data_IF_715941921917
#
_entry.id   IF_715941921917
#
_cell.length_a   1.000
_cell.length_b   1.000
_cell.length_c   1.000
_cell.angle_alpha   90.00
_cell.angle_beta   90.00
_cell.angle_gamma   90.00
#
_symmetry.space_group_name_H-M   'P 1'
#
loop_
_entity.id
_entity.type
_entity.pdbx_description
1 polymer ?
#
# COMPACT_ATOMS: atom_id res chain seq x y z
N UNK A 1 -10.99 -14.30 2.18
CA UNK A 1 -11.04 -14.09 3.65
C UNK A 1 -12.24 -13.31 4.17
N UNK A 2 -13.05 -13.70 5.08
CA UNK A 2 -14.34 -13.64 5.70
C UNK A 2 -14.61 -12.66 6.72
N UNK A 3 -13.16 -12.20 7.55
CA UNK A 3 -13.42 -10.91 8.48
C UNK A 3 -14.19 -10.03 7.89
N UNK A 4 -14.87 -9.86 9.11
CA UNK A 4 -15.80 -8.65 9.45
C UNK A 4 -16.28 -7.93 10.53
N UNK A 5 -16.54 -6.87 10.65
CA UNK A 5 -16.89 -6.43 11.70
C UNK A 5 -18.03 -7.35 12.77
N UNK A 6 -18.38 -7.27 13.96
CA UNK A 6 -19.44 -8.32 14.57
C UNK A 6 -20.78 -7.26 14.57
N UNK A 7 -21.30 -8.91 14.45
CA UNK A 7 -22.81 -8.64 13.85
C UNK A 7 -23.59 -7.79 14.71
N UNK A 8 -23.97 -6.92 14.82
CA UNK A 8 -25.28 -6.48 15.17
C UNK A 8 -26.42 -6.98 15.69
N UNK A 9 -27.15 -6.81 17.21
CA UNK A 9 -28.05 -7.54 17.44
C UNK A 9 -29.16 -7.82 16.45
N UNK A 10 -29.17 -7.23 15.30
CA UNK A 10 -30.11 -7.61 14.25
C UNK A 10 -29.76 -8.80 13.27
N UNK A 11 -28.43 -9.53 13.44
CA UNK A 11 -28.03 -10.73 13.04
C UNK A 11 -28.14 -10.61 11.45
N UNK A 12 -27.78 -9.29 11.31
CA UNK A 12 -27.18 -9.03 9.68
C UNK A 12 -26.32 -9.97 8.79
N UNK A 13 -26.44 -10.25 7.46
CA UNK A 13 -25.73 -11.08 6.80
C UNK A 13 -24.16 -10.19 5.90
N UNK A 14 -24.56 -8.80 5.55
CA UNK A 14 -23.07 -8.10 5.36
C UNK A 14 -23.57 -6.63 6.50
N UNK A 15 -21.99 -6.57 6.47
CA UNK A 15 -22.03 -5.42 7.27
C UNK A 15 -22.35 -4.38 7.58
N UNK A 16 -23.11 -3.70 8.41
CA UNK A 16 -23.55 -2.35 8.40
C UNK A 16 -22.37 -0.87 8.13
N UNK A 17 -23.25 -0.49 7.64
CA UNK A 17 -22.32 1.14 7.32
C UNK A 17 -22.85 2.33 8.54
N UNK A 18 -21.64 2.60 9.01
CA UNK A 18 -21.39 3.17 10.48
C UNK A 18 -20.95 4.71 9.69
N UNK A 19 -21.76 5.35 9.40
CA UNK A 19 -21.72 6.51 8.82
C UNK A 19 -22.06 8.10 10.03
N UNK A 20 -21.46 7.87 11.16
CA UNK A 20 -21.22 8.73 12.19
C UNK A 20 -19.84 8.98 12.38
N UNK A 21 -19.85 10.44 13.24
CA UNK A 21 -18.39 11.24 13.25
C UNK A 21 -17.56 10.82 14.67
N UNK A 22 -18.50 10.63 15.47
CA UNK A 22 -17.79 10.27 17.15
C UNK A 22 -18.79 9.19 17.31
N UNK A 23 -18.45 8.48 18.46
CA UNK A 23 -19.21 7.51 19.04
C UNK A 23 -19.22 8.12 20.46
N UNK A 24 -20.34 7.45 21.66
CA UNK A 24 -20.82 7.42 22.45
C UNK A 24 -19.68 7.02 23.11
N UNK A 25 -19.53 7.01 24.83
CA UNK A 25 -19.22 6.41 25.77
C UNK A 25 -20.13 6.23 26.85
N UNK A 26 -20.17 5.05 27.92
CA UNK A 26 -21.06 4.87 28.94
C UNK A 26 -20.94 5.68 29.79
N UNK A 27 -19.79 5.92 30.19
CA UNK A 27 -19.50 7.09 31.12
C UNK A 27 -17.91 7.83 31.35
N UNK A 28 -17.85 8.48 32.07
CA UNK A 28 -15.99 9.13 32.00
C UNK A 28 -15.17 8.25 32.19
N UNK A 29 -15.03 7.36 32.62
CA UNK A 29 -13.57 6.75 32.86
C UNK A 29 -12.98 5.99 31.26
N UNK A 30 -14.61 5.26 31.17
CA UNK A 30 -14.62 4.96 29.71
C UNK A 30 -14.28 5.61 28.85
N UNK A 31 -14.47 7.00 28.36
CA UNK A 31 -13.69 8.10 27.45
C UNK A 31 -11.89 8.18 28.02
N UNK A 32 -12.21 8.06 29.49
CA UNK A 32 -10.84 8.50 29.92
C UNK A 32 -9.95 7.60 28.89
N UNK A 33 -9.83 6.34 29.29
CA UNK A 33 -9.35 4.85 29.21
C UNK A 33 -8.96 4.76 27.99
N UNK A 34 -10.47 4.80 26.74
CA UNK A 34 -10.34 4.86 25.38
C UNK A 34 -9.04 6.00 24.53
N UNK A 35 -9.39 7.39 25.11
CA UNK A 35 -8.25 8.13 24.79
C UNK A 35 -6.48 8.27 25.17
N UNK A 36 -6.43 7.28 26.21
CA UNK A 36 -5.22 6.90 26.97
C UNK A 36 -5.05 5.68 25.84
N UNK A 37 -5.64 5.02 25.49
CA UNK A 37 -4.95 3.44 24.85
C UNK A 37 -5.88 2.42 25.13
N UNK A 38 -5.73 2.69 26.91
CA UNK A 38 -6.31 1.56 27.87
C UNK A 38 -7.25 0.24 27.11
N UNK A 39 -8.30 1.56 26.43
CA UNK A 39 -9.45 0.43 25.87
C UNK A 39 -9.41 0.65 24.36
N UNK A 40 -9.41 -0.61 24.21
CA UNK A 40 -9.58 -0.32 22.14
C UNK A 40 -11.05 -0.24 21.99
N UNK A 41 -11.64 0.60 21.20
CA UNK A 41 -12.83 1.41 20.96
C UNK A 41 -12.98 2.39 19.95
N UNK A 42 -13.89 2.20 19.17
CA UNK A 42 -14.06 3.70 18.42
C UNK A 42 -14.20 5.18 18.78
N UNK A 43 -13.36 5.98 18.90
CA UNK A 43 -13.20 7.05 19.52
C UNK A 43 -13.90 8.68 18.60
N UNK A 44 -13.63 8.31 17.31
CA UNK A 44 -13.73 9.21 16.09
C UNK A 44 -13.29 8.82 14.83
N UNK A 45 -14.19 8.36 13.85
CA UNK A 45 -13.85 8.79 12.78
C UNK A 45 -13.03 9.05 11.70
N UNK A 46 -12.42 9.74 12.32
CA UNK A 46 -11.00 10.61 11.44
C UNK A 46 -9.95 9.48 11.54
N UNK A 47 -9.83 8.82 12.78
CA UNK A 47 -9.12 7.88 12.72
C UNK A 47 -9.36 6.21 13.41
N UNK A 48 -10.54 6.24 13.93
CA UNK A 48 -11.05 5.20 14.19
C UNK A 48 -12.86 4.74 13.96
N UNK A 49 -12.80 3.60 12.92
CA UNK A 49 -14.32 3.12 12.26
C UNK A 49 -14.65 2.06 12.05
N UNK A 50 -15.83 0.87 12.67
CA UNK A 50 -15.29 -0.49 12.32
C UNK A 50 -15.64 -0.50 10.60
N UNK A 51 -15.88 0.60 9.68
CA UNK A 51 -16.29 -0.07 8.49
C UNK A 51 -15.07 -0.08 7.81
N UNK A 52 -13.85 1.27 8.47
CA UNK A 52 -12.34 1.04 7.63
C UNK A 52 -11.18 0.45 8.79
N UNK A 53 -12.28 0.09 9.50
CA UNK A 53 -10.96 -1.29 10.57
C UNK A 53 -11.31 -2.32 9.73
N UNK A 54 -12.52 -3.03 9.66
CA UNK A 54 -12.90 -4.21 8.92
C UNK A 54 -11.72 -4.12 7.10
N UNK A 55 -11.51 -3.29 6.41
CA UNK A 55 -10.86 -3.14 4.95
C UNK A 55 -9.84 -3.56 5.84
N UNK A 56 -8.99 -2.70 6.59
CA UNK A 56 -7.02 -2.75 7.07
C UNK A 56 -7.12 -3.99 7.60
N UNK A 57 -7.85 -5.02 7.89
CA UNK A 57 -8.12 -6.25 8.86
C UNK A 57 -8.01 -7.16 7.59
N UNK A 58 -8.84 -7.03 6.96
CA UNK A 58 -9.14 -7.88 5.65
C UNK A 58 -7.67 -7.81 4.77
N UNK A 59 -7.17 -6.27 4.31
CA UNK A 59 -5.87 -6.36 3.92
C UNK A 59 -4.62 -7.33 4.70
N UNK A 60 -4.58 -7.03 5.79
CA UNK A 60 -3.94 -7.20 6.97
C UNK A 60 -3.14 -8.92 6.61
N UNK A 61 -4.71 -9.44 6.62
CA UNK A 61 -4.62 -11.01 6.37
C UNK A 61 -4.46 -11.19 5.56
N UNK A 62 -4.70 -10.25 4.16
CA UNK A 62 -4.38 -10.57 2.46
C UNK A 62 -2.99 -10.55 2.31
N UNK A 63 -2.17 -9.87 2.57
CA UNK A 63 -0.36 -9.42 2.85
C UNK A 63 0.24 -10.31 4.04
N UNK A 64 -0.36 -10.62 4.86
CA UNK A 64 0.64 -11.35 6.48
C UNK A 64 1.04 -10.20 7.43
N UNK A 65 0.61 -9.32 6.98
CA UNK A 65 0.77 -8.05 8.10
C UNK A 65 0.34 -7.83 9.29
N UNK A 66 1.04 -6.97 10.13
CA UNK A 66 0.64 -7.47 11.97
C UNK A 66 -0.24 -6.44 11.92
N UNK A 67 -0.32 -5.44 11.12
CA UNK A 67 -1.40 -3.47 11.32
C UNK A 67 -1.44 -2.61 9.81
N UNK A 68 -2.26 -2.34 10.10
CA UNK A 68 -2.19 -1.39 8.92
C UNK A 68 -3.29 -0.11 9.23
N UNK A 69 -2.98 1.19 7.97
CA UNK A 69 -3.99 2.23 8.22
C UNK A 69 -4.45 2.50 6.66
N UNK A 70 -5.68 2.88 6.80
CA UNK A 70 -6.65 3.12 5.53
C UNK A 70 -6.25 4.59 5.40
N UNK A 71 -6.37 5.49 4.09
CA UNK A 71 -6.39 6.91 3.83
C UNK A 71 -7.08 7.23 2.87
N UNK A 72 -7.92 8.56 2.93
CA UNK A 72 -8.10 8.56 1.72
C UNK A 72 -8.14 8.86 0.05
N UNK A 73 -6.87 8.52 -0.43
CA UNK A 73 -6.22 7.92 -1.03
C UNK A 73 -4.86 7.18 -1.39
N UNK A 74 -4.28 6.28 -2.58
CA UNK A 74 -3.26 6.40 -2.52
C UNK A 74 -2.23 7.34 -2.42
N UNK A 75 -2.24 8.42 -3.26
CA UNK A 75 -1.28 9.04 -2.38
C UNK A 75 -1.40 9.99 -0.99
N UNK A 76 -2.22 9.99 -0.48
CA UNK A 76 -2.12 9.99 1.05
C UNK A 76 -1.54 9.35 1.90
N UNK A 77 -1.53 7.46 1.09
CA UNK A 77 -1.03 6.89 2.05
C UNK A 77 0.60 6.97 1.38
N UNK A 78 1.05 6.94 0.79
CA UNK A 78 2.13 7.26 0.08
C UNK A 78 3.26 8.99 0.61
N UNK A 79 2.04 9.62 0.90
CA UNK A 79 2.59 10.99 1.34
C UNK A 79 2.79 10.59 2.86
N UNK A 80 1.56 10.18 3.63
CA UNK A 80 1.47 9.93 5.25
C UNK A 80 2.85 9.28 5.77
N UNK A 81 2.96 7.85 4.64
CA UNK A 81 4.38 6.60 5.01
C UNK A 81 5.23 7.68 4.64
N UNK A 82 5.73 8.84 3.91
CA UNK A 82 7.09 9.50 3.77
C UNK A 82 7.06 10.20 5.21
N UNK A 83 5.93 11.16 5.51
CA UNK A 83 5.96 12.23 6.00
C UNK A 83 6.21 11.55 7.49
N UNK A 84 5.25 10.72 8.27
CA UNK A 84 5.47 9.95 9.37
C UNK A 84 7.05 9.36 9.46
N UNK A 85 7.50 8.69 8.62
CA UNK A 85 9.02 8.18 8.91
C UNK A 85 10.03 8.25 8.29
N UNK A 86 10.24 9.97 8.20
CA UNK A 86 11.09 10.78 7.59
C UNK A 86 10.91 12.16 8.24
N UNK A 87 12.07 12.45 8.75
CA UNK A 87 12.36 14.46 9.50
C UNK A 87 13.13 15.56 8.52
N UNK A 88 13.45 16.44 8.72
CA UNK A 88 13.95 16.82 8.34
C UNK A 88 15.65 16.57 8.28
N UNK A 89 16.72 16.15 7.10
CA UNK A 89 17.88 15.73 6.96
C UNK A 89 17.57 14.36 6.58
N UNK A 90 16.30 13.63 6.72
CA UNK A 90 16.64 12.50 6.19
C UNK A 90 16.66 12.51 4.79
N UNK A 91 16.96 11.23 4.09
CA UNK A 91 17.01 10.73 2.84
C UNK A 91 15.61 9.26 2.26
N UNK A 92 15.57 9.31 1.10
CA UNK A 92 14.82 8.47 0.70
C UNK A 92 15.26 7.86 -0.73
N UNK A 93 15.85 6.38 -0.63
CA UNK A 93 16.46 6.06 -2.01
C UNK A 93 14.94 5.00 -2.55
N UNK A 94 14.94 5.75 -3.47
CA UNK A 94 13.65 5.64 -4.39
C UNK A 94 13.96 4.86 -6.11
N UNK A 95 13.42 3.76 -6.30
CA UNK A 95 13.23 3.39 -7.75
C UNK A 95 12.75 4.60 -8.57
N UNK A 96 13.51 4.60 -9.53
CA UNK A 96 13.12 5.81 -10.70
C UNK A 96 11.93 5.39 -11.25
N UNK A 97 11.36 4.24 -11.46
CA UNK A 97 9.81 4.15 -12.59
C UNK A 97 8.80 4.30 -11.53
N UNK A 98 8.46 5.22 -10.29
CA UNK A 98 7.14 5.14 -9.79
C UNK A 98 6.14 6.29 -10.20
N UNK A 99 5.15 5.99 -10.10
CA UNK A 99 3.77 6.52 -10.21
C UNK A 99 4.51 8.62 -10.16
N UNK A 100 3.77 8.99 -11.18
CA UNK A 100 4.74 10.54 -11.36
C UNK A 100 4.16 11.86 -10.29
N UNK A 101 2.88 11.51 -9.76
CA UNK A 101 2.42 12.32 -8.45
C UNK A 101 3.54 12.00 -7.69
N UNK A 102 3.99 10.21 -7.10
CA UNK A 102 4.81 10.07 -6.33
C UNK A 102 6.47 11.08 -6.67
N UNK A 103 6.78 10.76 -7.77
CA UNK A 103 7.54 11.50 -8.11
C UNK A 103 8.01 12.88 -7.94
N UNK A 104 6.85 13.50 -7.89
CA UNK A 104 6.17 14.94 -7.49
C UNK A 104 6.65 15.04 -6.13
N UNK A 105 6.12 14.20 -5.36
CA UNK A 105 6.29 13.76 -4.27
C UNK A 105 7.90 14.21 -3.48
N UNK A 106 8.54 13.38 -4.22
CA UNK A 106 9.42 13.11 -4.34
C UNK A 106 11.14 14.48 -4.52
N UNK A 107 10.46 15.15 -5.76
CA UNK A 107 11.10 16.11 -6.31
C UNK A 107 11.12 17.77 -6.25
N UNK A 108 9.64 17.60 -5.48
CA UNK A 108 9.06 19.02 -5.41
C UNK A 108 8.35 19.31 -4.29
N UNK A 109 7.88 18.48 -3.49
CA UNK A 109 6.87 18.29 -2.32
C UNK A 109 8.28 18.10 -0.42
N UNK A 110 8.34 16.93 -0.92
CA UNK A 110 9.62 16.97 0.44
C UNK A 110 11.16 17.33 0.48
N UNK A 111 11.36 17.87 -0.20
CA UNK A 111 12.77 18.89 0.05
C UNK A 111 12.29 20.08 0.59
N UNK A 112 11.02 20.31 0.05
CA UNK A 112 10.84 22.06 0.96
C UNK A 112 10.62 21.37 2.96
N UNK A 113 10.75 20.29 3.23
CA UNK A 113 10.83 19.62 4.18
C UNK A 113 12.05 19.38 4.55
N UNK A 114 13.69 19.77 3.86
CA UNK A 114 14.67 19.18 4.06
C UNK A 114 14.75 17.59 3.97
N UNK A 115 13.52 16.91 3.28
CA UNK A 115 14.09 15.54 2.88
C UNK A 115 14.59 15.36 1.44
N UNK A 116 15.57 14.94 1.59
CA UNK A 116 15.91 14.72 0.05
C UNK A 116 15.68 12.90 -0.20
N UNK A 117 16.26 12.84 -1.51
CA UNK A 117 15.86 11.63 -1.87
C UNK A 117 16.72 11.03 -3.71
N UNK A 118 17.26 10.29 -3.73
CA UNK A 118 17.94 9.74 -5.05
C UNK A 118 16.93 8.44 -5.57
N UNK A 119 17.29 8.47 -7.03
CA UNK A 119 16.59 7.33 -7.77
C UNK A 119 17.95 6.60 -8.15
N UNK A 120 17.20 4.99 -8.10
CA UNK A 120 18.01 3.85 -8.55
C UNK A 120 17.41 3.09 -9.99
N UNK A 121 17.86 2.61 -10.40
CA UNK A 121 17.32 1.93 -11.69
C UNK A 121 17.23 0.15 -11.45
N UNK A 122 15.78 0.32 -11.46
CA UNK A 122 15.70 -1.65 -11.26
C UNK A 122 16.56 -2.99 -11.57
N UNK A 123 16.78 -2.42 -12.84
CA UNK A 123 17.90 -3.32 -13.76
C UNK A 123 18.95 -2.94 -13.56
N UNK A 124 20.12 -2.11 -12.92
CA UNK A 124 21.19 -1.76 -12.14
C UNK A 124 21.69 -2.01 -11.02
N UNK A 125 21.30 -3.16 -10.57
CA UNK A 125 21.06 -3.57 -8.39
C UNK A 125 23.00 -3.30 -7.55
N UNK A 126 23.99 -3.14 -8.49
CA UNK A 126 25.45 -3.06 -8.40
C UNK A 126 25.62 -1.47 -8.28
N UNK A 127 24.87 -0.82 -8.90
CA UNK A 127 25.05 0.84 -8.30
C UNK A 127 24.62 0.76 -7.01
N UNK A 128 23.19 0.46 -6.58
CA UNK A 128 22.56 0.98 -5.55
C UNK A 128 23.27 1.26 -3.96
N UNK A 129 24.26 0.09 -3.71
CA UNK A 129 24.89 0.39 -2.32
C UNK A 129 25.62 1.83 -2.91
N UNK A 130 26.16 2.64 -3.60
CA UNK A 130 26.47 3.64 -3.89
C UNK A 130 25.27 5.32 -3.23
N UNK A 131 24.10 4.84 -3.53
CA UNK A 131 23.12 5.83 -2.97
C UNK A 131 22.94 5.92 -1.65
N UNK A 132 23.26 4.48 -1.04
CA UNK A 132 23.09 4.49 0.48
C UNK A 132 24.21 5.38 0.96
N UNK A 133 23.74 6.39 1.86
CA UNK A 133 24.17 7.42 2.62
C UNK A 133 23.70 7.28 4.16
N UNK A 134 24.37 7.84 5.02
CA UNK A 134 24.21 7.95 6.56
C UNK A 134 23.28 8.18 7.10
N UNK A 135 22.32 9.24 5.69
CA UNK A 135 21.08 10.10 6.13
C UNK A 135 19.70 9.22 5.61
N UNK A 136 20.36 8.13 4.86
CA UNK A 136 19.29 7.04 3.63
C UNK A 136 18.65 6.39 5.02
N UNK A 137 16.88 6.45 4.96
CA UNK A 137 15.84 5.75 5.94
C UNK A 137 15.16 4.75 5.63
N UNK A 138 14.31 5.34 4.05
CA UNK A 138 13.89 4.56 3.44
C UNK A 138 14.34 4.31 2.05
N UNK A 139 13.60 2.98 1.70
CA UNK A 139 13.28 2.58 0.47
C UNK A 139 12.00 2.63 -0.22
N UNK A 140 12.03 2.78 -1.25
CA UNK A 140 10.14 2.81 -1.89
C UNK A 140 10.33 2.55 -3.36
N UNK A 141 10.01 1.25 -3.53
CA UNK A 141 9.65 0.77 -4.77
C UNK A 141 8.35 0.35 -5.34
N UNK A 142 8.23 1.21 -6.67
CA UNK A 142 7.01 -0.02 -7.06
C UNK A 142 7.25 -1.50 -7.97
N UNK A 143 7.01 -2.39 -7.92
CA UNK A 143 7.07 -3.60 -9.00
C UNK A 143 5.96 -4.58 -9.07
N UNK A 144 4.79 -4.65 -10.19
CA UNK A 144 6.04 -4.11 -11.33
C UNK A 144 5.32 -2.45 -11.88
N UNK A 145 6.60 -1.92 -12.11
CA UNK A 145 6.66 -0.18 -12.59
C UNK A 145 5.49 -0.01 -13.63
N UNK A 146 5.21 1.27 -13.73
CA UNK A 146 4.63 1.83 -14.90
C UNK A 146 5.10 2.86 -14.89
N UNK A 147 4.81 3.23 -16.86
CA UNK A 147 4.39 1.79 -18.17
C UNK A 147 5.48 0.73 -17.87
N UNK A 148 6.81 0.50 -17.60
CA UNK A 148 7.47 -0.27 -17.96
C UNK A 148 7.68 -1.55 -17.65
N UNK A 149 6.40 -2.10 -16.49
CA UNK A 149 6.41 -3.26 -15.94
C UNK A 149 7.57 -3.87 -15.88
N UNK A 150 8.33 -3.04 -15.40
CA UNK A 150 9.46 -3.52 -15.34
C UNK A 150 9.39 -4.59 -13.57
N UNK A 151 10.30 -5.30 -13.24
CA UNK A 151 10.25 -6.02 -11.73
C UNK A 151 11.61 -6.35 -11.53
N UNK A 152 11.55 -6.18 -10.03
CA UNK A 152 12.84 -5.82 -9.28
C UNK A 152 12.41 -7.44 -8.26
N UNK A 153 14.09 -8.56 -8.33
CA UNK A 153 13.45 -9.36 -7.34
C UNK A 153 13.87 -8.94 -5.52
N UNK A 154 12.05 -9.22 -5.15
CA UNK A 154 11.91 -8.63 -4.18
C UNK A 154 12.77 -9.42 -2.49
N UNK A 155 12.82 -10.77 -2.61
CA UNK A 155 14.19 -11.20 -1.89
C UNK A 155 15.43 -10.84 -1.86
N UNK A 156 16.19 -10.57 -3.02
CA UNK A 156 16.81 -9.49 -2.86
C UNK A 156 16.82 -8.21 -2.58
N UNK A 157 15.71 -7.50 -3.14
CA UNK A 157 15.67 -5.74 -2.42
C UNK A 157 15.45 -6.29 -0.79
N UNK A 158 14.97 -7.31 0.04
CA UNK A 158 14.28 -7.57 1.22
C UNK A 158 15.97 -7.93 2.32
N UNK A 159 16.76 -8.22 1.55
CA UNK A 159 18.01 -8.64 2.00
C UNK A 159 18.57 -6.88 1.98
N UNK A 160 18.65 -6.61 0.89
CA UNK A 160 19.57 -5.39 0.44
C UNK A 160 19.22 -4.07 1.89
N UNK A 161 17.81 -4.25 2.15
CA UNK A 161 17.22 -3.20 2.92
C UNK A 161 17.57 -3.73 4.72
N UNK A 162 18.17 -5.28 4.74
CA UNK A 162 18.13 -5.42 6.04
C UNK A 162 19.73 -5.02 6.07
N UNK A 163 20.83 -5.12 5.14
CA UNK A 163 22.30 -5.19 5.09
C UNK A 163 22.36 -4.18 5.43
N UNK A 164 21.52 -2.65 5.14
CA UNK A 164 21.52 -1.19 5.24
C UNK A 164 20.86 -0.79 6.12
N UNK A 165 20.19 -1.39 7.30
CA UNK A 165 19.23 -1.12 8.42
C UNK A 165 18.22 0.28 7.54
N UNK A 166 17.82 -0.15 6.53
CA UNK A 166 16.72 0.74 5.71
C UNK A 166 15.24 0.03 6.24
N UNK A 167 13.89 0.99 5.77
CA UNK A 167 13.25 0.27 6.43
C UNK A 167 12.59 0.03 4.52
N UNK A 168 11.78 -0.88 3.96
CA UNK A 168 11.34 -1.17 2.95
C UNK A 168 10.02 -0.80 2.74
N UNK A 169 9.52 -0.59 1.65
CA UNK A 169 8.24 0.41 1.49
C UNK A 169 8.23 -0.12 0.19
N UNK A 170 6.94 -1.33 -0.48
CA UNK A 170 6.83 -1.39 -1.46
C UNK A 170 5.60 -0.91 -1.69
N UNK A 171 5.35 -0.26 -2.50
CA UNK A 171 4.26 0.08 -3.84
C UNK A 171 3.83 -1.07 -4.46
N UNK A 172 2.56 -2.02 -4.24
CA UNK A 172 2.13 -3.63 -4.32
C UNK A 172 0.62 -3.07 -5.41
N UNK A 173 0.41 -1.73 -5.43
CA UNK A 173 -0.90 -1.25 -6.24
C UNK A 173 -1.35 -2.12 -7.59
N UNK A 174 -0.13 -2.64 -8.30
CA UNK A 174 -0.35 -3.08 -9.73
C UNK A 174 -0.82 -5.00 -9.70
N UNK A 175 0.30 -5.26 -8.86
CA UNK A 175 0.48 -7.09 -8.46
C UNK A 175 -1.10 -7.13 -7.69
N UNK A 176 -1.82 -5.92 -6.32
CA UNK A 176 -2.40 -6.36 -5.55
C UNK A 176 -1.55 -7.71 -4.50
N UNK A 177 -2.25 -7.88 -3.21
CA UNK A 177 -1.87 -8.84 -2.29
C UNK A 177 -2.17 -10.70 -2.66
N UNK A 178 -3.03 -10.68 -3.98
CA UNK A 178 -3.31 -11.68 -4.52
C UNK A 178 -2.27 -12.60 -5.70
N UNK A 179 -1.61 -11.42 -5.92
CA UNK A 179 -0.36 -12.19 -6.99
C UNK A 179 1.05 -12.14 -6.18
N UNK A 180 1.41 -10.84 -5.65
CA UNK A 180 2.41 -10.47 -4.81
C UNK A 180 2.50 -9.86 -3.32
N UNK A 181 2.89 -10.74 -2.47
CA UNK A 181 2.92 -10.72 -1.26
C UNK A 181 4.63 -9.96 -0.75
N UNK A 182 4.73 -8.63 -0.67
CA UNK A 182 5.88 -8.31 -0.20
C UNK A 182 6.71 -8.30 0.92
N UNK A 183 5.47 -8.65 1.77
CA UNK A 183 5.88 -8.75 3.16
C UNK A 183 6.46 -10.17 3.44
N UNK A 184 6.28 -11.27 2.89
CA UNK A 184 6.78 -12.44 2.47
C UNK A 184 8.33 -12.60 2.44
N UNK A 185 9.00 -11.53 1.32
CA UNK A 185 10.07 -11.52 0.96
C UNK A 185 11.07 -10.18 1.51
N UNK A 186 10.61 -9.64 3.07
CA UNK A 186 11.14 -8.71 3.64
C UNK A 186 11.10 -7.52 3.77
N UNK A 187 9.43 -6.99 2.72
CA UNK A 187 9.06 -5.45 2.52
C UNK A 187 9.05 -5.20 4.24
N UNK A 188 9.13 -4.05 4.45
CA UNK A 188 8.36 -3.64 6.24
C UNK A 188 7.16 -2.98 5.91
N UNK A 189 6.57 -2.71 4.78
CA UNK A 189 5.20 -2.14 4.50
C UNK A 189 4.90 -1.85 3.52
N UNK A 190 4.11 -2.62 3.23
CA UNK A 190 3.39 -2.94 1.46
C UNK A 190 2.55 -1.91 1.85
N UNK A 191 2.00 -1.23 0.23
CA UNK A 191 1.12 0.15 -0.18
C UNK A 191 0.24 -0.07 -1.13
N UNK A 192 -0.64 0.35 -1.08
CA UNK A 192 -2.23 0.17 -2.17
C UNK A 192 -2.89 1.56 -2.41
N UNK A 193 -2.89 1.76 -3.65
CA UNK A 193 -4.06 2.31 -4.18
C UNK A 193 -5.34 1.57 -3.94
N UNK A 194 -6.10 1.65 -3.04
CA UNK A 194 -7.36 0.80 -3.04
C UNK A 194 -8.50 1.42 -4.46
N UNK A 195 -8.20 2.81 -4.58
CA UNK A 195 -8.57 3.50 -6.01
C UNK A 195 -8.64 2.33 -7.51
N UNK A 196 -7.68 1.45 -7.58
CA UNK A 196 -7.44 0.79 -8.52
C UNK A 196 -8.14 -0.85 -8.47
N UNK A 197 -7.26 -1.69 -8.51
CA UNK A 197 -8.21 -3.28 -8.39
C UNK A 197 -9.19 -3.68 -7.20
N UNK A 198 -8.49 -3.06 -5.96
CA UNK A 198 -9.17 -3.52 -4.70
C UNK A 198 -10.18 -2.91 -4.95
N UNK A 199 -10.44 -1.28 -5.28
CA UNK A 199 -12.36 -1.17 -6.07
C UNK A 199 -12.72 -2.38 -7.36
N UNK A 200 -11.65 -2.45 -8.05
CA UNK A 200 -11.84 -2.80 -9.28
C UNK A 200 -13.05 -2.15 -10.30
N UNK A 201 -14.20 -1.43 -10.19
CA UNK A 201 -14.72 -0.79 -10.82
C UNK A 201 -14.80 0.41 -11.24
N UNK A 202 -14.03 1.59 -10.78
CA UNK A 202 -14.03 2.83 -11.03
C UNK A 202 -15.16 4.06 -10.21
N UNK A 203 -15.33 3.47 -8.39
CA UNK A 203 -15.83 3.76 -8.01
C UNK A 203 -15.66 4.91 -6.94
N UNK A 204 -14.59 4.65 -6.12
CA UNK A 204 -14.46 4.89 -5.27
C UNK A 204 -12.46 5.06 -5.18
N UNK A 205 -11.95 6.68 -4.03
CA UNK A 205 -10.74 6.43 -3.64
C UNK A 205 -10.76 5.72 -2.59
N UNK A 206 -9.46 5.48 -2.40
CA UNK A 206 -8.93 5.35 -0.90
C UNK A 206 -7.70 4.74 -1.53
N UNK A 207 -6.84 4.62 0.07
CA UNK A 207 -5.52 4.41 -0.13
C UNK A 207 -5.33 3.15 1.56
N UNK A 208 -4.04 2.45 1.31
CA UNK A 208 -4.04 1.76 2.49
C UNK A 208 -2.77 1.05 2.38
N UNK A 209 -2.47 1.59 3.75
CA UNK A 209 -0.37 0.58 3.81
C UNK A 209 -1.10 -0.38 5.06
N UNK A 210 -0.62 -1.29 5.17
CA UNK A 210 -0.03 -2.59 6.16
C UNK A 210 1.58 -2.82 5.74
N UNK A 211 1.76 -3.54 6.79
CA UNK A 211 3.12 -3.76 7.53
C UNK A 211 3.09 -4.22 9.07
N UNK A 212 4.73 -3.99 9.12
CA UNK A 212 4.88 -3.85 11.33
C UNK A 212 3.86 -2.97 11.80
N UNK A 213 3.70 -3.55 13.04
CA UNK A 213 3.26 -2.60 13.49
C UNK A 213 3.72 -1.12 13.90
N UNK A 214 4.79 -1.11 14.37
CA UNK A 214 5.45 0.08 14.93
C UNK A 214 5.87 1.06 14.15
N UNK A 215 5.90 0.86 12.64
CA UNK A 215 5.95 1.41 11.78
C UNK A 215 4.41 2.03 11.55
N UNK A 216 3.34 1.44 11.73
CA UNK A 216 1.97 1.91 11.38
C UNK A 216 1.76 2.69 12.44
N UNK A 217 2.31 2.38 13.83
CA UNK A 217 1.65 3.55 15.02
C UNK A 217 1.84 4.86 14.57
N UNK A 218 3.58 4.96 13.83
CA UNK A 218 3.69 6.64 13.42
C UNK A 218 2.93 7.17 12.64
N UNK A 219 2.73 6.24 11.43
CA UNK A 219 1.25 6.86 10.37
C UNK A 219 0.47 6.89 11.00
N UNK A 220 -0.09 6.15 11.80
CA UNK A 220 -1.67 6.64 12.66
C UNK A 220 -1.06 7.38 13.35
N UNK A 221 0.21 8.13 13.71
CA UNK A 221 -0.16 9.45 14.41
C UNK A 221 -0.20 10.51 14.03
N UNK A 222 0.76 10.33 12.71
CA UNK A 222 0.68 11.38 11.73
C UNK A 222 -0.60 12.01 11.24
N UNK A 223 -1.56 10.51 10.88
CA UNK A 223 -2.79 10.56 9.71
C UNK A 223 -3.60 11.46 11.19
N UNK A 224 -3.67 11.06 12.12
CA UNK A 224 -4.75 11.39 13.32
C UNK A 224 -4.45 12.67 13.49
N UNK A 225 -3.11 12.58 13.05
CA UNK A 225 -2.97 14.68 13.19
C UNK A 225 -3.35 15.43 12.33
N UNK A 226 -3.34 14.84 11.04
CA UNK A 226 -3.30 15.73 9.81
C UNK A 226 -4.52 15.43 9.01
N UNK A 227 -5.18 14.70 9.21
CA UNK A 227 -6.53 14.51 8.63
C UNK A 227 -7.14 13.48 7.57
N UNK A 228 -5.40 12.44 6.46
CA UNK A 228 -6.41 12.29 5.37
C UNK A 228 -7.50 11.48 5.66
N UNK A 229 -8.17 11.17 6.18
CA UNK A 229 -9.11 10.01 6.71
C UNK A 229 -9.91 9.74 5.73
N UNK A 230 -10.29 8.24 5.03
CA UNK A 230 -10.86 7.47 4.23
C UNK A 230 -11.97 7.33 5.07
N UNK A 231 -12.99 7.77 3.97
CA UNK A 231 -14.96 7.80 4.30
C UNK A 231 -15.43 6.50 4.95
N UNK A 232 -16.09 5.88 6.07
CA UNK A 232 -16.23 5.17 5.97
C UNK A 232 -17.34 4.16 4.60
N UNK A 233 -18.09 4.56 4.53
CA UNK A 233 -18.92 4.18 3.39
C UNK A 233 -17.87 4.16 1.75
N UNK A 234 -16.97 4.82 1.85
CA UNK A 234 -15.66 4.01 0.82
C UNK A 234 -15.03 2.77 1.01
N UNK A 235 -14.75 2.91 2.74
CA UNK A 235 -14.07 1.76 3.11
C UNK A 235 -15.31 0.30 3.50
N UNK A 236 -16.38 0.57 3.53
CA UNK A 236 -17.37 -1.11 2.93
C UNK A 236 -17.22 -1.18 1.19
N UNK A 237 -17.17 -0.41 0.85
CA UNK A 237 -17.52 -0.46 -0.31
C UNK A 237 -16.23 -1.51 -1.15
N UNK A 238 -14.71 -0.57 -0.79
CA UNK A 238 -13.83 -1.37 -0.88
C UNK A 238 -13.67 -2.22 -0.24
N UNK A 239 -14.18 -2.84 1.18
CA UNK A 239 -14.32 -4.18 2.15
C UNK A 239 -15.10 -5.20 1.09
N UNK A 240 -15.92 -4.78 0.76
CA UNK A 240 -16.77 -5.59 -0.08
C UNK A 240 -16.24 -5.99 -1.32
N UNK A 241 -15.30 -4.91 -2.34
CA UNK A 241 -14.54 -5.82 -3.76
C UNK A 241 -13.62 -6.63 -3.86
N UNK A 242 -13.04 -6.63 -2.29
CA UNK A 242 -11.75 -7.65 -1.63
C UNK A 242 -12.47 -9.01 -1.90
N UNK A 243 -14.11 -9.49 -1.61
CA UNK A 243 -14.39 -10.55 -1.73
C UNK A 243 -14.13 -11.20 -3.50
N UNK A 244 -14.32 -10.52 -4.31
CA UNK A 244 -14.39 -10.78 -5.61
C UNK A 244 -13.22 -10.53 -6.54
N UNK A 245 -11.92 -9.85 -5.31
CA UNK A 245 -10.53 -9.35 -5.98
C UNK A 245 -9.86 -10.79 -6.57
N UNK A 246 -9.77 -11.51 -5.86
CA UNK A 246 -8.83 -13.20 -6.62
C UNK A 246 -9.50 -13.34 -7.99
N UNK A 247 -10.96 -13.71 -8.20
CA UNK A 247 -11.23 -14.22 -9.21
C UNK A 247 -11.69 -12.68 -10.46
N UNK A 248 -11.66 -12.09 -9.47
CA UNK A 248 -11.50 -11.11 -10.83
C UNK A 248 -9.59 -10.38 -11.42
N UNK A 249 -8.54 -10.75 -10.31
CA UNK A 249 -7.33 -10.40 -10.71
C UNK A 249 -7.07 -11.72 -11.25
N UNK A 250 -7.66 -13.27 -11.08
CA UNK A 250 -7.43 -14.39 -12.48
C UNK A 250 -7.79 -14.02 -13.45
N UNK A 251 -8.56 -13.25 -14.41
CA UNK A 251 -9.22 -13.35 -15.12
C UNK A 251 -8.52 -12.11 -15.94
N UNK A 252 -8.08 -10.96 -15.49
CA UNK A 252 -7.18 -10.19 -15.51
C UNK A 252 -6.31 -10.48 -16.21
N UNK A 253 -5.42 -11.22 -15.18
CA UNK A 253 -4.53 -11.59 -15.62
C UNK A 253 -4.11 -12.51 -16.68
N UNK A 254 -4.96 -13.73 -16.77
CA UNK A 254 -5.15 -14.81 -17.87
C UNK A 254 -5.54 -13.96 -19.39
N UNK A 255 -6.16 -13.02 -19.39
CA UNK A 255 -6.62 -11.93 -20.83
C UNK A 255 -5.60 -11.36 -21.18
N UNK A 256 -5.15 -10.26 -19.65
CA UNK A 256 -3.76 -9.68 -20.37
C UNK A 256 -2.73 -10.31 -21.30
N UNK A 257 -2.50 -11.66 -20.70
CA UNK A 257 -1.29 -12.67 -20.82
C UNK A 257 -1.75 -13.09 -22.71
N UNK A 258 -3.01 -13.16 -22.79
CA UNK A 258 -3.92 -13.78 -23.89
C UNK A 258 -3.19 -12.49 -25.07
N UNK A 259 -3.26 -11.30 -24.60
CA UNK A 259 -3.89 -10.33 -25.32
C UNK A 259 -2.25 -9.88 -25.94
N UNK A 260 -1.08 -10.02 -24.27
CA UNK A 260 0.16 -9.65 -24.67
C UNK A 260 0.89 -10.74 -25.95
N UNK A 261 0.67 -11.91 -25.88
CA UNK A 261 0.69 -12.72 -26.78
C UNK A 261 0.50 -12.68 -27.75
N UNK A 262 -0.59 -12.72 -27.91
CA UNK A 262 -1.17 -12.04 -29.48
C UNK A 262 -0.37 -11.32 -29.99
N UNK A 263 -0.16 -9.91 -29.28
CA UNK A 263 0.39 -8.62 -30.04
C UNK A 263 1.89 -9.09 -29.72
N UNK A 264 2.58 -10.00 -29.30
CA UNK A 264 4.33 -10.22 -29.76
C UNK A 264 3.93 -10.61 -31.51
N UNK A 265 2.83 -11.37 -31.68
CA UNK A 265 2.80 -11.97 -33.11
C UNK A 265 2.70 -11.12 -34.29
N UNK A 266 2.42 -10.04 -33.89
CA UNK A 266 2.13 -8.87 -35.01
C UNK A 266 3.11 -8.01 -35.13
N UNK A 267 3.24 -8.30 -36.86
CA UNK A 267 5.02 -7.45 -37.58
C UNK A 267 4.47 -5.39 -37.23
N UNK A 268 3.68 -5.58 -37.29
CA UNK A 268 3.20 -3.64 -36.88
C UNK A 268 3.66 -3.25 -35.25
N UNK A 269 3.25 -4.39 -33.96
CA UNK A 269 4.02 -4.25 -32.94
C UNK A 269 5.56 -4.16 -33.11
N UNK A 270 6.55 -3.43 -32.54
CA UNK A 270 7.67 -3.20 -32.59
C UNK A 270 8.44 -3.99 -31.42
N UNK A 271 7.65 -3.89 -29.64
CA UNK A 271 8.02 -4.02 -28.85
C UNK A 271 6.56 -4.53 -27.60
N UNK A 272 6.44 -5.88 -27.09
CA UNK A 272 5.96 -6.17 -25.74
C UNK A 272 6.03 -6.45 -25.10
N UNK A 273 6.08 -5.47 -23.70
CA UNK A 273 6.40 -5.60 -22.23
C UNK A 273 5.44 -6.37 -21.51
N UNK A 274 5.61 -7.67 -20.98
CA UNK A 274 4.65 -7.98 -19.93
C UNK A 274 5.41 -8.94 -18.57
N UNK A 275 5.40 -9.00 -17.86
CA UNK A 275 5.90 -9.70 -16.58
C UNK A 275 6.00 -11.02 -17.02
N UNK A 276 4.93 -11.97 -17.75
CA UNK A 276 4.90 -13.25 -17.67
C UNK A 276 5.39 -13.66 -18.97
N UNK A 277 5.65 -13.12 -20.15
CA UNK A 277 6.07 -13.11 -21.07
C UNK A 277 7.71 -13.88 -21.01
N UNK A 278 7.82 -14.92 -21.60
CA UNK A 278 9.19 -15.41 -21.71
C UNK A 278 10.42 -14.44 -22.54
N UNK A 279 9.90 -13.83 -23.03
CA UNK A 279 10.27 -12.18 -23.57
C UNK A 279 11.27 -11.32 -22.52
N UNK A 280 10.40 -11.06 -21.60
CA UNK A 280 10.58 -9.69 -20.74
C UNK A 280 11.88 -10.23 -20.41
N UNK A 281 12.63 -9.20 -19.46
CA UNK A 281 14.06 -9.38 -19.37
C UNK A 281 14.01 -10.02 -17.83
N UNK A 282 12.92 -9.83 -17.39
CA UNK A 282 13.51 -9.69 -15.66
C UNK A 282 12.32 -11.55 -16.03
N UNK A 283 11.37 -12.54 -16.64
CA UNK A 283 10.81 -13.25 -16.59
C UNK A 283 11.03 -14.39 -15.49
N UNK A 284 12.23 -14.61 -15.31
CA UNK A 284 12.61 -15.68 -13.96
C UNK A 284 12.40 -15.16 -12.97
N UNK A 285 12.48 -14.07 -12.58
CA UNK A 285 11.86 -12.81 -11.35
C UNK A 285 10.56 -13.01 -11.22
N UNK A 286 9.66 -12.56 -12.32
CA UNK A 286 8.17 -12.28 -12.02
C UNK A 286 7.62 -14.08 -12.63
N UNK A 287 8.41 -14.72 -12.62
CA UNK A 287 7.45 -16.73 -12.49
C UNK A 287 7.20 -17.18 -10.71
#
# INVERSE_FOLDING_TARGET
IRIQADRSPHKEHAVPVYLTSSFVFDDAEEMRAAFADELERPIYSRFTNPNVSELVDRLCVMEGAEAGHATASGMAAVFATFAALCGAGDHILSGRDVFGATHTLLTKVLPRFDIGHSFVDLEDLDSWAGHVTSKTKLIYVVTPTNPGVDVIDLAWLGAFAREHGLILVVDNCFATPVIQRPIEFGAHLSLHSATKYIDGQGRVLGGVVVGEQKLIDEIYTFCRSTGPALSSFNAWLLSRSLETLEVRMQRHSESALEVARFLETRRDVSDVRFPLLPSHPRYEVAR
#
